data_IF_027021522537
#
_entry.id   IF_027021522537
#
_cell.length_a   1.000
_cell.length_b   1.000
_cell.length_c   1.000
_cell.angle_alpha   90.00
_cell.angle_beta   90.00
_cell.angle_gamma   90.00
#
_symmetry.space_group_name_H-M   'P 1'
#
loop_
_entity.id
_entity.type
_entity.pdbx_description
1 polymer ?
#
# COMPACT_ATOMS: atom_id res chain seq x y z
N UNK A 1 -26.58 12.46 13.30
CA UNK A 1 -24.93 12.51 13.06
C UNK A 1 -24.36 13.88 13.47
N UNK A 2 -23.54 13.40 14.20
CA UNK A 2 -22.29 14.53 14.52
C UNK A 2 -21.47 14.52 14.20
N UNK A 3 -21.04 15.98 13.08
CA UNK A 3 -19.96 15.83 12.48
C UNK A 3 -18.85 17.06 12.18
N UNK A 4 -17.48 16.54 12.71
CA UNK A 4 -16.18 16.87 13.80
C UNK A 4 -16.07 18.39 13.24
N UNK A 5 -16.49 18.20 11.97
CA UNK A 5 -15.99 19.63 11.05
C UNK A 5 -17.24 20.24 10.06
N UNK A 6 -16.63 21.17 9.80
CA UNK A 6 -17.56 21.62 8.24
C UNK A 6 -17.79 20.99 7.30
N UNK A 7 -15.91 20.41 6.74
CA UNK A 7 -15.50 20.07 5.82
C UNK A 7 -14.92 19.07 5.72
N UNK A 8 -14.74 18.15 4.81
CA UNK A 8 -13.99 17.06 4.85
C UNK A 8 -12.79 17.18 3.85
N UNK A 9 -11.73 16.17 4.05
CA UNK A 9 -10.84 15.93 2.84
C UNK A 9 -11.10 14.62 2.32
N UNK A 10 -11.51 14.55 0.92
CA UNK A 10 -11.46 13.68 -0.08
C UNK A 10 -9.78 13.54 -0.60
N UNK A 11 -9.90 12.33 -0.68
CA UNK A 11 -8.46 11.35 -1.19
C UNK A 11 -8.40 10.22 -2.21
N UNK A 12 -7.99 10.45 -3.08
CA UNK A 12 -7.69 9.68 -4.37
C UNK A 12 -6.53 9.58 -5.01
N UNK A 13 -5.80 7.85 -4.10
CA UNK A 13 -4.64 7.65 -4.96
C UNK A 13 -4.85 7.07 -6.83
N UNK A 14 -4.29 7.73 -7.76
CA UNK A 14 -3.44 7.16 -8.83
C UNK A 14 -3.01 5.92 -8.81
N UNK A 15 -2.39 5.13 -7.99
CA UNK A 15 -2.16 3.78 -7.81
C UNK A 15 -2.26 3.04 -6.52
N UNK A 16 -2.21 2.29 -6.35
CA UNK A 16 -2.55 1.37 -4.95
C UNK A 16 -0.97 1.07 -4.36
N UNK A 17 0.22 1.10 -5.37
CA UNK A 17 1.46 1.00 -4.79
C UNK A 17 2.19 1.64 -6.45
N UNK A 18 3.51 2.30 -5.77
CA UNK A 18 4.54 1.97 -6.78
C UNK A 18 5.73 1.43 -6.52
N UNK A 19 6.93 1.43 -7.45
CA UNK A 19 8.21 1.10 -7.41
C UNK A 19 9.15 2.27 -6.56
N UNK A 20 10.09 1.55 -5.61
CA UNK A 20 10.94 2.37 -4.94
C UNK A 20 11.47 3.25 -5.76
N UNK A 21 11.23 4.56 -5.21
CA UNK A 21 12.14 5.75 -6.58
C UNK A 21 11.15 6.27 -6.99
N UNK A 22 9.48 5.94 -7.29
CA UNK A 22 8.63 6.24 -8.08
C UNK A 22 7.58 7.01 -7.16
N UNK A 23 6.94 8.22 -7.59
CA UNK A 23 6.63 9.36 -6.87
C UNK A 23 5.06 8.44 -6.00
N UNK A 24 4.33 8.50 -5.27
CA UNK A 24 2.77 8.21 -5.01
C UNK A 24 2.26 9.32 -5.19
N UNK A 25 0.98 9.37 -6.51
CA UNK A 25 0.67 10.67 -6.54
C UNK A 25 -1.18 10.18 -5.89
N UNK A 26 -1.66 11.49 -5.55
CA UNK A 26 -2.59 11.55 -4.51
C UNK A 26 -3.27 12.54 -5.25
N UNK A 27 -4.86 12.80 -5.60
CA UNK A 27 -5.66 13.78 -5.92
C UNK A 27 -6.62 14.22 -4.68
N UNK A 28 -6.32 15.33 -4.42
CA UNK A 28 -7.03 16.01 -2.91
C UNK A 28 -8.42 16.77 -3.10
N UNK A 29 -9.08 16.67 -2.47
CA UNK A 29 -10.28 18.34 -2.81
C UNK A 29 -10.81 17.83 -1.43
N UNK A 30 -11.20 19.49 -0.77
CA UNK A 30 -11.78 19.62 0.44
C UNK A 30 -13.71 19.56 -0.26
N UNK A 31 -14.08 18.98 0.79
CA UNK A 31 -15.77 18.87 0.39
C UNK A 31 -16.67 19.90 1.41
N UNK A 32 -17.95 19.92 1.29
CA UNK A 32 -18.81 20.16 2.66
C UNK A 32 -19.41 19.19 3.00
N UNK A 33 -20.65 19.29 3.47
CA UNK A 33 -20.88 18.13 4.45
C UNK A 33 -21.94 17.45 3.54
N UNK A 34 -22.59 18.09 1.91
CA UNK A 34 -23.15 17.59 1.31
C UNK A 34 -22.11 16.63 -0.17
N UNK A 35 -20.72 16.71 0.05
CA UNK A 35 -19.77 16.71 -0.71
C UNK A 35 -19.27 17.49 -2.12
N UNK A 36 -19.70 18.40 -1.84
CA UNK A 36 -19.81 19.75 -3.08
C UNK A 36 -18.08 20.30 -2.96
N UNK A 37 -17.64 19.89 -3.82
CA UNK A 37 -15.89 20.89 -3.74
C UNK A 37 -15.93 22.02 -3.35
N UNK A 38 -15.09 22.63 -2.37
CA UNK A 38 -15.76 24.00 -1.93
C UNK A 38 -13.84 24.53 -2.08
N UNK A 39 -13.80 25.82 -2.61
CA UNK A 39 -12.60 26.98 -2.53
C UNK A 39 -12.19 27.41 -1.17
N UNK A 40 -10.67 27.95 -1.12
CA UNK A 40 -10.51 28.55 -0.39
C UNK A 40 -10.22 28.07 1.30
N UNK A 41 -10.43 26.83 1.41
CA UNK A 41 -9.91 25.81 2.67
C UNK A 41 -8.66 25.98 2.78
N UNK A 42 -7.99 25.93 4.12
CA UNK A 42 -6.60 25.55 4.34
C UNK A 42 -6.71 23.83 4.96
N UNK A 43 -5.89 23.23 3.82
CA UNK A 43 -5.48 22.13 3.89
C UNK A 43 -3.92 21.66 4.20
N UNK A 44 -3.28 20.56 4.70
CA UNK A 44 -2.44 19.97 5.22
C UNK A 44 -2.31 18.84 4.92
N UNK A 45 -1.21 18.20 3.73
CA UNK A 45 -1.02 16.57 3.10
C UNK A 45 0.13 16.63 4.00
N UNK A 46 0.15 15.66 4.21
CA UNK A 46 1.44 14.57 4.98
C UNK A 46 1.13 13.18 4.94
N UNK A 47 2.02 12.60 4.39
CA UNK A 47 2.82 11.66 4.25
C UNK A 47 3.71 11.28 5.64
N UNK A 48 3.84 9.58 6.00
CA UNK A 48 4.37 9.01 6.91
C UNK A 48 4.54 7.29 6.24
N UNK A 49 6.24 7.67 6.08
CA UNK A 49 6.41 6.04 6.04
C UNK A 49 6.48 4.73 7.50
N UNK A 50 5.20 4.24 7.48
CA UNK A 50 5.52 3.25 8.34
C UNK A 50 6.73 2.26 8.25
N UNK A 51 7.01 2.49 9.92
CA UNK A 51 8.01 1.09 10.47
C UNK A 51 7.28 0.67 11.81
N UNK A 52 7.56 -0.44 11.96
CA UNK A 52 7.78 -1.05 13.64
C UNK A 52 9.14 -1.26 14.46
N UNK A 53 9.05 -1.24 15.41
CA UNK A 53 9.59 -1.55 16.41
C UNK A 53 9.09 -1.56 18.04
N UNK A 54 9.92 -3.36 18.13
CA UNK A 54 9.67 -4.17 19.45
C UNK A 54 9.96 -3.23 20.78
N UNK A 55 8.82 -3.62 21.35
CA UNK A 55 9.12 -2.62 22.86
C UNK A 55 8.17 -3.24 23.81
N UNK A 56 8.29 -3.19 24.73
CA UNK A 56 7.32 -4.12 25.74
C UNK A 56 6.62 -5.29 25.59
N UNK A 57 7.49 -6.35 24.82
CA UNK A 57 6.29 -7.72 24.05
C UNK A 57 5.60 -7.72 22.97
N UNK A 58 5.71 -6.24 22.60
CA UNK A 58 4.66 -6.21 21.44
C UNK A 58 5.73 -4.98 20.16
N UNK A 59 5.16 -5.08 19.10
CA UNK A 59 5.70 -4.42 18.14
C UNK A 59 4.62 -3.29 17.97
N UNK A 60 5.10 -1.97 18.14
CA UNK A 60 4.43 -0.67 18.19
C UNK A 60 4.73 -0.06 16.46
N UNK A 61 3.73 0.33 16.20
CA UNK A 61 3.97 1.11 14.79
C UNK A 61 4.76 2.64 14.87
N UNK A 62 6.14 2.92 14.22
CA UNK A 62 6.43 4.30 14.20
C UNK A 62 6.06 4.78 12.90
N UNK A 63 5.63 6.16 13.02
CA UNK A 63 5.18 7.03 12.24
C UNK A 63 6.55 7.44 11.58
N UNK A 64 7.12 8.09 10.65
CA UNK A 64 8.04 8.46 10.24
C UNK A 64 7.54 9.81 9.11
N UNK A 65 7.64 10.95 9.26
CA UNK A 65 6.94 12.05 8.15
C UNK A 65 7.97 11.73 7.60
N UNK A 66 8.19 11.88 6.10
CA UNK A 66 8.68 11.97 5.06
C UNK A 66 8.58 13.08 3.87
N UNK A 67 6.81 13.65 4.37
CA UNK A 67 6.44 14.49 3.48
C UNK A 67 5.77 15.34 4.15
N UNK A 68 5.35 16.99 3.56
CA UNK A 68 4.15 17.89 4.64
C UNK A 68 4.29 19.28 3.74
N UNK A 69 2.96 18.99 2.69
CA UNK A 69 2.46 20.19 2.35
C UNK A 69 1.37 21.00 2.25
N UNK A 70 1.60 22.50 2.79
CA UNK A 70 0.26 23.33 3.20
C UNK A 70 -0.83 23.49 1.59
N UNK A 71 -1.78 23.15 1.76
CA UNK A 71 -2.81 23.78 0.57
C UNK A 71 -3.48 24.95 1.07
N UNK A 72 -4.23 25.39 -0.29
CA UNK A 72 -5.51 25.87 -0.31
C UNK A 72 -6.40 25.12 -1.80
N UNK A 73 -7.20 24.77 -1.08
CA UNK A 73 -8.58 24.20 -1.55
C UNK A 73 -8.94 25.11 -2.86
N UNK A 74 -8.62 24.47 -4.28
CA UNK A 74 -9.39 25.19 -5.14
C UNK A 74 -10.85 25.33 -5.85
N UNK A 75 -11.79 24.55 -5.25
CA UNK A 75 -12.89 23.74 -5.57
C UNK A 75 -12.94 22.52 -6.56
N UNK A 76 -11.71 22.09 -7.16
CA UNK A 76 -11.53 21.22 -7.55
C UNK A 76 -9.92 19.86 -7.23
N UNK A 77 -10.08 19.19 -7.54
CA UNK A 77 -9.35 17.77 -7.12
C UNK A 77 -7.66 18.58 -7.74
N UNK A 78 -6.68 18.70 -6.62
CA UNK A 78 -5.55 19.04 -6.81
C UNK A 78 -4.02 17.98 -6.64
N UNK A 79 -3.58 17.76 -7.39
CA UNK A 79 -2.58 16.67 -7.36
C UNK A 79 -1.33 17.29 -6.63
N UNK A 80 -1.25 16.20 -5.41
CA UNK A 80 0.15 16.33 -4.55
C UNK A 80 0.66 15.06 -5.00
N UNK A 81 2.26 15.31 -4.93
CA UNK A 81 2.92 14.32 -5.63
C UNK A 81 4.02 14.02 -4.04
N UNK A 82 3.95 12.46 -3.97
CA UNK A 82 4.42 12.28 -2.68
C UNK A 82 6.19 11.71 -3.18
N UNK A 83 7.58 12.05 -2.72
CA UNK A 83 8.39 11.30 -3.25
C UNK A 83 8.73 10.00 -2.69
N UNK A 84 9.16 8.91 -3.07
CA UNK A 84 9.53 8.10 -2.28
C UNK A 84 10.91 7.59 -3.02
N UNK A 85 11.97 7.13 -1.62
CA UNK A 85 13.47 6.94 -1.77
C UNK A 85 13.21 5.15 -0.78
N UNK A 86 12.43 5.17 -0.25
CA UNK A 86 12.49 3.42 0.28
C UNK A 86 11.17 2.59 0.62
N UNK A 87 11.23 1.79 0.01
CA UNK A 87 10.18 0.39 -0.22
C UNK A 87 9.56 0.76 1.68
N UNK A 88 8.12 0.00 1.54
CA UNK A 88 7.52 -0.10 3.01
C UNK A 88 5.82 0.53 2.45
N UNK A 89 5.74 0.53 3.74
CA UNK A 89 3.99 0.92 3.97
C UNK A 89 4.08 2.41 3.70
N UNK A 90 2.92 2.93 3.49
CA UNK A 90 3.31 4.83 3.38
C UNK A 90 1.61 5.16 3.91
N UNK A 91 1.56 5.99 5.01
CA UNK A 91 0.33 6.64 5.00
C UNK A 91 0.06 7.88 4.88
N UNK A 92 -1.01 8.31 3.73
CA UNK A 92 -0.84 9.49 3.31
C UNK A 92 -2.29 10.13 4.02
N UNK A 93 -1.86 11.69 4.80
CA UNK A 93 -2.83 11.97 5.12
C UNK A 93 -3.31 13.25 4.75
N UNK A 94 -4.79 13.90 5.14
CA UNK A 94 -4.61 15.63 4.35
C UNK A 94 -5.88 15.51 5.97
N UNK A 95 -5.47 16.96 6.45
CA UNK A 95 -6.24 17.45 7.41
C UNK A 95 -7.03 19.05 6.53
N UNK A 96 -8.21 18.87 7.00
CA UNK A 96 -8.86 20.43 6.12
C UNK A 96 -9.24 20.71 7.62
N UNK A 97 -9.06 22.26 7.89
CA UNK A 97 -9.75 23.08 8.63
C UNK A 97 -10.86 23.97 8.24
N UNK A 98 -11.81 24.19 9.14
CA UNK A 98 -13.40 24.97 8.88
C UNK A 98 -13.25 26.69 9.43
N UNK A 99 -13.93 27.11 9.40
CA UNK A 99 -13.72 28.67 10.02
C UNK A 99 -14.12 28.98 11.35
N UNK A 100 -14.01 28.16 12.15
CA UNK A 100 -14.21 28.02 13.57
C UNK A 100 -13.08 27.07 13.88
N UNK A 101 -11.62 26.68 13.32
CA UNK A 101 -10.85 26.37 13.51
C UNK A 101 -10.40 25.06 13.97
N UNK A 102 -11.92 24.12 13.51
CA UNK A 102 -12.23 22.68 13.63
C UNK A 102 -11.49 21.88 12.53
N UNK A 103 -10.92 20.35 13.24
CA UNK A 103 -10.28 19.95 12.03
C UNK A 103 -10.54 18.55 11.71
N UNK A 104 -11.15 18.24 10.46
CA UNK A 104 -11.23 17.03 10.17
C UNK A 104 -9.83 16.26 9.09
N UNK A 105 -9.82 14.68 9.91
CA UNK A 105 -8.62 14.22 8.72
C UNK A 105 -8.91 13.47 8.21
N UNK A 106 -8.86 12.94 6.53
CA UNK A 106 -9.08 11.62 6.58
C UNK A 106 -7.51 11.23 6.05
N UNK A 107 -7.45 9.55 6.18
CA UNK A 107 -6.19 8.66 5.42
C UNK A 107 -6.24 8.04 4.82
N UNK A 108 -5.08 7.25 4.17
CA UNK A 108 -5.05 6.24 3.03
C UNK A 108 -3.77 5.47 2.80
N UNK A 109 -3.55 4.30 2.45
CA UNK A 109 -2.39 3.45 2.68
C UNK A 109 -2.31 3.51 1.56
N UNK A 110 -0.57 3.54 1.09
CA UNK A 110 -0.06 3.09 -0.32
C UNK A 110 0.92 2.39 0.63
N UNK A 111 1.13 1.30 -0.68
CA UNK A 111 2.69 1.10 -0.58
C UNK A 111 4.20 1.06 -1.67
N UNK A 112 5.09 0.79 -1.36
CA UNK A 112 6.09 1.00 -2.33
C UNK A 112 6.54 -0.18 -2.05
N UNK A 113 7.14 -0.58 -3.36
CA UNK A 113 7.70 -1.95 -3.45
C UNK A 113 9.57 -1.86 -2.68
N UNK A 114 9.75 -3.47 -2.26
CA UNK A 114 11.19 -3.09 -1.82
C UNK A 114 11.09 -3.01 -0.31
N UNK A 115 9.98 -3.25 0.40
CA UNK A 115 9.69 -2.37 1.98
C UNK A 115 9.47 -3.86 2.49
N UNK A 116 9.88 -3.77 3.59
CA UNK A 116 10.06 -5.06 4.48
C UNK A 116 8.11 -5.09 4.98
N UNK A 117 7.64 -6.46 5.50
CA UNK A 117 6.18 -6.46 5.68
C UNK A 117 6.41 -6.14 7.57
N UNK A 118 5.20 -5.63 7.78
CA UNK A 118 5.59 -5.95 9.47
C UNK A 118 5.43 -7.14 9.76
N UNK A 119 6.57 -7.24 11.23
CA UNK A 119 6.29 -8.56 11.95
C UNK A 119 5.24 -9.41 12.13
N UNK A 120 4.62 -10.55 11.78
CA UNK A 120 3.51 -10.95 12.15
C UNK A 120 4.29 -11.90 13.16
N UNK A 121 3.33 -12.17 14.83
CA UNK A 121 3.82 -12.98 15.97
C UNK A 121 3.40 -14.21 15.16
N UNK A 122 2.51 -14.68 14.76
CA UNK A 122 2.06 -15.88 14.07
C UNK A 122 2.80 -16.66 12.63
N UNK A 123 3.38 -17.47 13.30
CA UNK A 123 4.38 -17.87 12.64
C UNK A 123 3.63 -18.95 11.46
N UNK A 124 2.19 -19.71 12.20
CA UNK A 124 1.76 -20.68 11.47
C UNK A 124 0.88 -19.75 10.27
N UNK A 125 0.78 -18.96 9.87
CA UNK A 125 0.17 -18.10 8.48
C UNK A 125 1.08 -17.48 8.25
N UNK A 126 2.16 -17.59 7.40
CA UNK A 126 2.60 -16.81 6.69
C UNK A 126 1.67 -16.77 5.16
N UNK A 127 1.16 -15.85 4.85
CA UNK A 127 0.53 -15.24 4.31
C UNK A 127 1.38 -14.05 2.94
N UNK A 128 1.30 -14.75 1.48
CA UNK A 128 1.84 -13.74 0.62
C UNK A 128 0.67 -12.57 0.64
N UNK A 129 1.05 -11.32 0.53
CA UNK A 129 -0.14 -10.20 0.10
C UNK A 129 0.08 -9.86 -1.10
N UNK A 130 -0.60 -9.63 -2.05
CA UNK A 130 -0.70 -9.72 -3.33
C UNK A 130 -1.28 -8.10 -3.21
N UNK A 131 -1.33 -6.98 -4.13
CA UNK A 131 -2.07 -5.90 -3.82
C UNK A 131 -1.40 -5.38 -5.80
N UNK A 132 -3.36 -5.46 -6.70
CA UNK A 132 -3.35 -5.02 -7.63
C UNK A 132 -2.97 -3.02 -7.73
N UNK A 133 -2.93 -2.79 -8.38
CA UNK A 133 -2.78 -1.23 -8.89
C UNK A 133 -3.84 -0.73 -8.99
N UNK A 134 -4.94 -1.49 -9.40
CA UNK A 134 -6.12 -0.85 -9.65
C UNK A 134 -7.39 -2.12 -9.23
N UNK A 135 -8.47 -1.55 -9.16
CA UNK A 135 -9.93 -2.17 -8.18
C UNK A 135 -10.27 -3.11 -9.80
N UNK A 136 -10.55 -2.26 -10.87
CA UNK A 136 -10.79 -2.65 -12.01
C UNK A 136 -10.10 -2.80 -13.29
N UNK A 137 -10.40 -3.45 -14.51
CA UNK A 137 -9.71 -3.33 -15.62
C UNK A 137 -9.83 -4.15 -16.74
N UNK A 138 -9.96 -3.18 -17.92
CA UNK A 138 -10.21 -3.18 -19.21
C UNK A 138 -9.40 -4.42 -19.97
N UNK A 139 -10.18 -5.24 -21.10
CA UNK A 139 -9.47 -6.22 -22.03
C UNK A 139 -8.56 -5.04 -22.46
N UNK A 140 -6.87 -6.12 -22.77
CA UNK A 140 -5.96 -4.70 -23.30
C UNK A 140 -4.84 -4.55 -22.45
N UNK A 141 -5.53 -3.97 -21.46
CA UNK A 141 -4.89 -3.39 -20.10
C UNK A 141 -3.61 -4.59 -19.62
N UNK A 142 -2.65 -3.79 -18.89
CA UNK A 142 -1.63 -4.95 -18.31
C UNK A 142 -1.96 -4.50 -16.83
N UNK A 143 -2.11 -5.48 -15.82
CA UNK A 143 -2.42 -5.32 -14.77
C UNK A 143 -1.24 -5.46 -13.95
N UNK A 144 -0.39 -4.37 -13.06
CA UNK A 144 0.54 -4.69 -12.18
C UNK A 144 0.01 -5.02 -10.81
N UNK A 145 0.34 -6.21 -10.20
CA UNK A 145 0.18 -6.52 -9.26
C UNK A 145 1.27 -6.92 -7.99
N UNK A 146 1.62 -5.78 -7.09
CA UNK A 146 2.78 -6.09 -6.19
C UNK A 146 2.15 -7.71 -5.24
N UNK A 147 3.15 -7.90 -5.62
CA UNK A 147 3.83 -9.83 -4.72
C UNK A 147 4.49 -9.43 -3.55
N UNK A 148 3.97 -9.43 -2.14
CA UNK A 148 5.05 -8.83 -0.76
C UNK A 148 5.53 -10.58 -0.21
N UNK A 149 5.88 -10.87 -0.20
CA UNK A 149 6.56 -12.16 0.56
C UNK A 149 6.78 -11.73 2.11
N UNK A 150 6.24 -12.97 3.06
CA UNK A 150 6.73 -12.44 4.29
C UNK A 150 8.12 -12.67 5.00
N UNK A 151 8.80 -13.40 3.83
CA UNK A 151 10.48 -13.52 4.03
C UNK A 151 10.93 -13.31 2.94
N UNK A 152 11.88 -12.85 2.51
CA UNK A 152 13.42 -12.75 1.44
C UNK A 152 14.13 -14.13 1.05
N UNK A 153 14.54 -14.17 -0.04
CA UNK A 153 15.02 -15.48 -0.46
C UNK A 153 13.96 -16.56 -1.20
N UNK A 154 12.38 -16.05 -1.42
CA UNK A 154 11.20 -17.09 -1.56
C UNK A 154 11.76 -16.95 -3.54
N UNK A 155 11.22 -18.10 -3.80
CA UNK A 155 10.28 -18.29 -5.44
C UNK A 155 9.52 -18.63 -5.53
N UNK A 156 8.66 -18.28 -6.26
CA UNK A 156 6.84 -18.86 -6.55
C UNK A 156 6.63 -18.96 -7.82
N UNK A 157 5.68 -19.62 -7.75
CA UNK A 157 4.79 -20.37 -8.75
C UNK A 157 3.69 -19.66 -8.88
N UNK A 158 3.28 -18.60 -10.17
CA UNK A 158 2.53 -17.86 -10.58
C UNK A 158 1.71 -18.50 -11.06
N UNK A 159 0.08 -19.15 -10.93
CA UNK A 159 -0.60 -19.79 -11.83
C UNK A 159 -2.13 -18.95 -12.48
N UNK A 160 -2.21 -18.71 -13.05
CA UNK A 160 -3.13 -17.93 -13.75
C UNK A 160 -4.49 -18.86 -14.33
N UNK A 161 -5.94 -18.52 -13.88
CA UNK A 161 -6.93 -19.60 -13.74
C UNK A 161 -8.37 -18.95 -14.43
N UNK A 162 -9.08 -19.71 -15.62
CA UNK A 162 -10.03 -18.96 -15.72
C UNK A 162 -11.43 -20.24 -15.64
N UNK A 163 -11.14 -20.82 -16.01
CA UNK A 163 -12.24 -22.70 -16.46
C UNK A 163 -11.05 -23.54 -15.99
N UNK A 164 -10.08 -23.70 -15.77
CA UNK A 164 -8.84 -24.27 -15.88
C UNK A 164 -7.70 -23.20 -15.71
N UNK A 165 -6.44 -23.78 -15.62
CA UNK A 165 -5.02 -23.24 -15.50
C UNK A 165 -4.64 -22.75 -17.24
N UNK A 166 -4.44 -21.60 -17.68
CA UNK A 166 -4.49 -21.03 -18.62
C UNK A 166 -3.16 -20.62 -18.75
N UNK A 167 -2.24 -20.22 -17.99
CA UNK A 167 -0.76 -20.34 -17.95
C UNK A 167 -0.07 -20.36 -16.34
N UNK A 168 0.97 -20.82 -16.85
CA UNK A 168 2.03 -20.13 -15.62
C UNK A 168 3.34 -19.72 -15.36
N UNK A 169 3.90 -19.17 -14.63
CA UNK A 169 5.41 -18.52 -14.54
C UNK A 169 5.89 -18.64 -13.05
N UNK A 170 6.47 -18.63 -13.19
CA UNK A 170 7.81 -18.22 -11.88
C UNK A 170 8.33 -16.75 -11.62
N UNK A 171 7.99 -16.21 -10.53
CA UNK A 171 8.42 -15.09 -10.00
C UNK A 171 9.44 -15.19 -8.92
N UNK A 172 10.04 -14.29 -9.15
CA UNK A 172 11.51 -14.11 -8.19
C UNK A 172 11.15 -13.11 -7.04
N UNK A 173 10.94 -13.84 -5.76
CA UNK A 173 11.11 -12.96 -4.47
C UNK A 173 12.14 -13.10 -3.98
N UNK A 174 13.08 -12.62 -4.27
CA UNK A 174 14.07 -12.57 -3.50
C UNK A 174 14.92 -11.75 -2.63
N UNK A 175 14.33 -10.50 -2.63
CA UNK A 175 14.06 -8.89 -1.97
C UNK A 175 13.10 -9.08 -1.83
N UNK A 176 11.91 -9.92 -1.51
CA UNK A 176 11.01 -9.70 0.00
C UNK A 176 9.46 -9.40 -1.35
N UNK A 177 9.74 -9.06 -2.53
CA UNK A 177 8.80 -8.14 -3.19
C UNK A 177 8.98 -8.52 -4.40
N UNK A 178 8.25 -8.22 -5.33
CA UNK A 178 8.23 -8.38 -6.89
C UNK A 178 6.98 -8.00 -7.31
N UNK A 179 7.06 -7.39 -8.57
CA UNK A 179 5.86 -6.52 -9.78
C UNK A 179 5.72 -8.11 -10.47
N UNK A 180 4.29 -8.16 -10.55
CA UNK A 180 3.59 -9.30 -11.36
C UNK A 180 3.02 -8.48 -12.31
N UNK A 181 3.26 -8.62 -13.97
CA UNK A 181 2.62 -8.11 -14.84
C UNK A 181 1.94 -8.83 -15.36
N UNK A 182 0.83 -8.72 -15.54
CA UNK A 182 -0.45 -9.42 -16.05
C UNK A 182 -0.93 -9.30 -17.21
N UNK A 183 -0.49 -9.03 -18.63
CA UNK A 183 -1.46 -9.13 -19.68
C UNK A 183 -3.21 -9.03 -19.78
N UNK A 184 -3.91 -8.32 -19.89
CA UNK A 184 -5.27 -8.83 -19.81
C UNK A 184 -5.87 -9.09 -21.03
N UNK A 185 -6.25 -10.33 -21.44
CA UNK A 185 -7.14 -10.42 -22.63
C UNK A 185 -8.46 -10.66 -22.66
N UNK A 186 -9.39 -10.23 -23.69
CA UNK A 186 -10.67 -10.62 -23.77
C UNK A 186 -11.39 -11.70 -23.17
N UNK A 187 -10.54 -12.45 -23.65
CA UNK A 187 -11.16 -14.02 -23.08
C UNK A 187 -11.16 -14.63 -21.54
N UNK A 188 -10.38 -13.65 -20.75
CA UNK A 188 -10.47 -13.17 -19.27
C UNK A 188 -11.58 -13.07 -18.96
N UNK A 189 -12.17 -12.36 -19.13
CA UNK A 189 -14.03 -11.67 -19.37
C UNK A 189 -14.42 -12.82 -18.45
N UNK A 190 -15.51 -12.61 -17.16
CA UNK A 190 -15.19 -11.22 -16.66
C UNK A 190 -14.33 -11.23 -15.75
N UNK A 191 -13.72 -11.99 -15.25
CA UNK A 191 -12.58 -12.45 -14.79
C UNK A 191 -11.43 -13.28 -14.60
N UNK A 192 -10.36 -13.30 -14.09
CA UNK A 192 -8.62 -13.96 -13.94
C UNK A 192 -8.62 -14.07 -12.58
N UNK A 193 -8.70 -15.34 -12.27
CA UNK A 193 -7.77 -15.92 -10.55
C UNK A 193 -6.67 -16.11 -11.05
N UNK A 194 -5.93 -15.29 -10.32
CA UNK A 194 -4.03 -15.25 -9.74
C UNK A 194 -3.92 -15.97 -8.57
N UNK A 195 -3.24 -16.89 -8.69
CA UNK A 195 -2.38 -17.82 -7.24
C UNK A 195 -1.44 -18.10 -7.11
N UNK A 196 -0.89 -17.28 -6.55
CA UNK A 196 0.50 -17.11 -5.94
C UNK A 196 1.36 -18.16 -4.83
N UNK A 197 2.15 -19.46 -5.33
CA UNK A 197 2.57 -20.41 -4.45
C UNK A 197 4.21 -19.69 -4.58
N UNK A 198 4.38 -19.72 -2.59
CA UNK A 198 6.03 -19.19 -2.58
C UNK A 198 6.35 -20.57 -1.51
N UNK A 199 7.67 -20.47 -1.92
CA UNK A 199 8.54 -21.40 -1.03
C UNK A 199 9.77 -20.85 -1.04
N UNK A 200 10.32 -21.07 0.24
CA UNK A 200 11.38 -20.01 0.70
C UNK A 200 11.94 -20.92 2.10
N UNK A 201 13.10 -19.96 2.42
CA UNK A 201 13.58 -20.53 3.64
C UNK A 201 13.85 -18.86 4.33
N UNK A 202 13.73 -18.85 5.94
CA UNK A 202 13.95 -17.83 6.54
C UNK A 202 14.32 -18.62 8.01
N UNK A 203 15.76 -17.26 8.21
CA UNK A 203 16.20 -17.98 9.52
C UNK A 203 15.22 -17.25 10.66
N UNK A 204 15.34 -18.36 11.48
CA UNK A 204 14.53 -17.79 12.83
C UNK A 204 15.33 -17.10 13.58
N UNK A 205 14.43 -16.15 13.95
CA UNK A 205 14.44 -15.07 15.14
C UNK A 205 14.24 -15.43 16.50
N UNK A 206 14.87 -14.42 17.18
CA UNK A 206 14.12 -14.28 19.19
C UNK A 206 12.93 -13.26 18.75
N UNK A 207 12.25 -13.24 19.49
CA UNK A 207 11.37 -12.11 19.89
C UNK A 207 12.09 -10.18 19.73
N UNK A 208 13.04 -10.49 19.42
CA UNK A 208 13.84 -9.20 19.25
C UNK A 208 14.32 -9.02 17.88
N UNK A 209 13.77 -10.12 17.38
CA UNK A 209 14.32 -10.18 15.33
C UNK A 209 15.71 -10.62 15.65
N UNK A 210 16.39 -10.52 16.47
CA UNK A 210 18.05 -11.61 16.86
C UNK A 210 18.17 -12.92 15.76
N UNK A 211 18.74 -13.26 15.28
CA UNK A 211 18.92 -14.78 14.79
C UNK A 211 19.06 -15.62 15.99
N UNK A 212 18.35 -16.84 16.06
CA UNK A 212 18.73 -17.60 16.99
C UNK A 212 19.43 -18.91 16.43
N UNK A 213 20.94 -19.15 17.02
CA UNK A 213 22.33 -19.64 17.02
C UNK A 213 22.04 -21.13 16.98
N UNK A 214 22.10 -21.90 15.75
CA UNK A 214 21.69 -23.27 15.60
C UNK A 214 20.18 -24.17 15.47
N UNK A 215 19.36 -22.90 15.15
CA UNK A 215 17.96 -22.93 14.97
C UNK A 215 17.77 -24.01 13.49
N UNK A 216 17.33 -24.37 12.99
CA UNK A 216 17.04 -24.82 11.64
C UNK A 216 16.55 -23.49 11.09
N UNK A 217 16.64 -23.63 10.06
CA UNK A 217 15.57 -22.41 8.94
C UNK A 217 14.29 -23.00 8.93
N UNK A 218 13.56 -22.19 8.80
CA UNK A 218 11.67 -22.42 8.82
C UNK A 218 11.15 -21.89 7.38
#
# INVERSE_FOLDING_TARGET
IVHPANFYAGIKARSTFVEAGKPLIYDVVATDLDGKAVAGKRLVARAYRLSWEYSESDYKTVKKEVFSQPLTSSGTPQTVTVPTSEGGTYQFEVTVEDDSNRSNQSQMTSWVAGGKQPPKRDVEMQQLTLVPNKKEYEPGEVAEVLVQSPFTGAQALVTFERHGIVSKQMLDLSSGSSTLKVPLDAGFMPNLSVTVDAVGQETRTDEQGNPVAGAPPR
#
